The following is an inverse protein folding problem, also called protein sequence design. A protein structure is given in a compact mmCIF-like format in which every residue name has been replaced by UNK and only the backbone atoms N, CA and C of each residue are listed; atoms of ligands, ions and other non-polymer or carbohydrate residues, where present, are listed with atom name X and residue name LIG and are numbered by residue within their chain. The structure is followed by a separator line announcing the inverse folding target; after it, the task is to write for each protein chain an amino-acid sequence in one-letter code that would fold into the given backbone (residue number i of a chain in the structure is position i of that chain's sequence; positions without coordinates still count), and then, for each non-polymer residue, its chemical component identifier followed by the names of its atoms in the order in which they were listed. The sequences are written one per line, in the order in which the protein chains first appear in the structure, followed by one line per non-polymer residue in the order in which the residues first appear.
data_IF_680534112548
#
_entry.id   IF_680534112548
#
_cell.length_a   1.000
_cell.length_b   1.000
_cell.length_c   1.000
_cell.angle_alpha   90.00
_cell.angle_beta   90.00
_cell.angle_gamma   90.00
#
_symmetry.space_group_name_H-M   'P 1'
#
loop_
_entity.id
_entity.type
_entity.pdbx_description
1 polymer ?
#
# COMPACT_ATOMS: atom_id res chain seq x y z
N UNK A 1 -30.44 -4.52 -9.89
CA UNK A 1 -29.76 -2.96 -9.89
C UNK A 1 -28.76 -2.96 -9.19
N UNK A 2 -27.76 -2.78 -9.90
CA UNK A 2 -26.55 -2.07 -9.53
C UNK A 2 -26.13 -0.79 -8.49
N UNK A 3 -25.79 -1.72 -7.15
CA UNK A 3 -25.65 -0.64 -6.21
C UNK A 3 -24.49 0.42 -6.61
N UNK A 4 -25.02 1.69 -6.52
CA UNK A 4 -23.94 2.96 -6.80
C UNK A 4 -23.58 3.12 -5.57
N UNK A 5 -21.86 2.10 -5.88
CA UNK A 5 -21.13 2.31 -5.27
C UNK A 5 -20.69 4.19 -4.60
N UNK A 6 -20.98 4.72 -3.37
CA UNK A 6 -20.71 5.71 -2.75
C UNK A 6 -19.55 5.69 -2.72
N UNK A 7 -19.01 6.76 -3.78
CA UNK A 7 -17.22 7.65 -3.63
C UNK A 7 -17.18 8.19 -3.02
N UNK A 8 -16.05 7.34 -1.84
CA UNK A 8 -15.11 7.68 -0.91
C UNK A 8 -14.50 8.54 -1.17
N UNK A 9 -14.36 10.12 -0.39
CA UNK A 9 -13.70 11.63 -0.56
C UNK A 9 -12.20 11.05 -0.04
N UNK A 10 -11.34 10.70 -1.00
CA UNK A 10 -10.06 10.81 -0.29
C UNK A 10 -9.52 11.99 0.04
N UNK A 11 -8.67 12.25 1.16
CA UNK A 11 -7.98 13.44 1.21
C UNK A 11 -6.96 13.59 0.49
N UNK A 12 -6.40 14.78 0.80
CA UNK A 12 -5.23 15.67 -0.70
C UNK A 12 -3.68 15.03 -0.39
N UNK A 13 -2.97 14.54 0.86
CA UNK A 13 -2.47 13.72 1.65
C UNK A 13 -2.17 12.50 1.21
N UNK A 14 -3.66 11.50 1.02
CA UNK A 14 -3.81 10.42 0.39
C UNK A 14 -3.44 9.85 -1.19
N UNK A 15 -3.73 11.19 -1.77
CA UNK A 15 -4.06 11.16 -3.46
C UNK A 15 -2.37 11.73 -3.75
N UNK A 16 -1.53 12.53 -2.58
CA UNK A 16 -0.27 12.92 -3.20
C UNK A 16 0.34 11.25 -2.64
N UNK A 17 0.52 10.80 -1.79
CA UNK A 17 1.13 9.57 -1.27
C UNK A 17 0.94 8.13 -2.43
N UNK A 18 -0.32 8.22 -2.92
CA UNK A 18 -0.67 7.51 -3.96
C UNK A 18 0.04 7.82 -5.14
N UNK A 19 0.10 8.52 -5.38
CA UNK A 19 0.83 9.82 -6.90
C UNK A 19 2.50 9.04 -6.45
N UNK A 20 2.76 9.66 -5.41
CA UNK A 20 4.42 9.61 -5.23
C UNK A 20 5.05 7.94 -5.15
N UNK A 21 4.00 7.07 -4.64
CA UNK A 21 4.37 5.52 -5.02
C UNK A 21 4.33 5.53 -6.63
N UNK A 22 3.17 5.70 -7.51
CA UNK A 22 3.42 5.70 -8.68
C UNK A 22 4.49 6.17 -9.33
N UNK A 23 4.85 7.63 -8.91
CA UNK A 23 6.25 8.22 -9.27
C UNK A 23 7.76 7.49 -8.91
N UNK A 24 7.44 6.90 -7.69
CA UNK A 24 8.69 6.22 -7.90
C UNK A 24 9.06 4.72 -8.28
N UNK A 25 7.99 4.18 -9.54
CA UNK A 25 8.03 3.29 -10.24
C UNK A 25 7.27 1.83 -9.95
N UNK A 26 6.44 2.17 -8.57
CA UNK A 26 5.45 1.03 -8.95
C UNK A 26 4.08 1.18 -9.97
N UNK A 27 3.65 -0.27 -10.23
CA UNK A 27 2.86 -0.22 -11.32
C UNK A 27 1.30 0.64 -10.46
N UNK A 28 0.64 1.41 -11.14
CA UNK A 28 -0.68 1.33 -10.77
C UNK A 28 -1.69 0.46 -10.22
N UNK A 29 -1.51 -0.89 -11.47
CA UNK A 29 -2.30 -1.78 -10.90
C UNK A 29 -1.98 -2.11 -9.14
N UNK A 30 -0.41 -2.16 -8.73
CA UNK A 30 0.14 -2.77 -7.41
C UNK A 30 -0.74 -1.53 -6.83
N UNK A 31 -0.42 -0.33 -6.66
CA UNK A 31 -0.51 0.55 -6.26
C UNK A 31 -2.28 0.63 -6.01
N UNK A 32 -3.13 0.45 -6.63
CA UNK A 32 -4.39 0.05 -6.51
C UNK A 32 -5.08 -0.92 -5.54
N UNK A 33 -3.93 -2.16 -5.80
CA UNK A 33 -4.61 -3.11 -5.05
C UNK A 33 -4.15 -2.83 -3.24
N UNK A 34 -2.49 -2.01 -3.32
CA UNK A 34 -2.05 -2.10 -2.37
C UNK A 34 -3.04 -1.26 -1.01
N UNK A 35 -3.52 -0.23 -1.90
CA UNK A 35 -4.56 1.14 -1.03
C UNK A 35 -5.61 0.91 -1.88
N UNK A 36 -6.38 -0.45 -1.80
CA UNK A 36 -7.65 -0.26 -1.73
C UNK A 36 -8.48 0.46 -3.20
N UNK A 37 -7.94 1.26 -4.01
CA UNK A 37 -8.45 2.21 -4.50
C UNK A 37 -8.86 1.84 -6.24
N UNK A 38 -9.81 2.40 -6.89
CA UNK A 38 -10.26 2.83 -8.52
C UNK A 38 -9.25 2.95 -9.42
N UNK A 39 -8.84 2.08 -10.03
CA UNK A 39 -7.65 2.44 -11.18
C UNK A 39 -7.72 4.04 -11.74
N UNK A 40 -9.31 4.10 -12.29
CA UNK A 40 -10.14 5.05 -12.96
C UNK A 40 -9.82 6.55 -11.58
N UNK A 41 -9.69 6.07 -10.43
CA UNK A 41 -9.04 7.74 -9.72
C UNK A 41 -7.83 7.63 -9.66
N UNK A 42 -7.07 6.34 -9.26
CA UNK A 42 -5.50 6.63 -9.34
C UNK A 42 -4.57 7.56 -10.81
N UNK A 43 -5.24 6.87 -11.42
CA UNK A 43 -4.81 7.18 -12.85
C UNK A 43 -5.35 8.89 -13.23
N UNK A 44 -6.69 9.02 -12.56
CA UNK A 44 -7.04 10.99 -12.42
C UNK A 44 -6.11 11.75 -12.23
N UNK A 45 -5.75 10.97 -10.54
CA UNK A 45 -4.73 11.85 -9.67
C UNK A 45 -3.30 11.95 -10.57
N UNK A 46 -2.55 10.93 -10.82
CA UNK A 46 -1.38 11.17 -11.54
C UNK A 46 -1.15 11.75 -12.64
N UNK A 47 -2.41 11.51 -13.39
CA UNK A 47 -2.76 13.08 -14.46
C UNK A 47 -2.24 14.49 -13.68
N UNK A 48 -3.37 14.66 -13.10
CA UNK A 48 -3.49 15.79 -12.07
C UNK A 48 -2.11 16.38 -11.47
N UNK A 49 -0.99 15.84 -11.11
CA UNK A 49 -0.26 15.84 -10.53
C UNK A 49 1.09 16.12 -11.60
N UNK A 50 0.78 14.97 -13.02
CA UNK A 50 2.19 15.49 -13.69
C UNK A 50 1.71 17.39 -14.14
N UNK A 51 0.18 17.88 -14.20
CA UNK A 51 -0.35 19.00 -14.81
C UNK A 51 -0.31 20.11 -13.80
N UNK A 52 0.10 19.71 -12.23
CA UNK A 52 0.49 20.87 -10.78
C UNK A 52 -1.42 21.23 -10.44
N UNK A 53 -2.38 20.16 -11.09
CA UNK A 53 -3.18 20.64 -10.61
C UNK A 53 -4.45 19.55 -9.63
N UNK A 54 -3.35 18.67 -8.72
CA UNK A 54 -3.72 17.94 -8.22
C UNK A 54 -4.18 19.00 -6.84
N UNK A 55 -5.36 18.96 -6.28
CA UNK A 55 -6.44 18.89 -5.52
C UNK A 55 -7.63 18.16 -4.63
N UNK A 56 -7.54 18.74 -3.75
CA UNK A 56 -8.66 18.09 -2.29
C UNK A 56 -9.92 17.55 -3.30
N UNK A 57 -9.81 16.19 -3.63
CA UNK A 57 -11.53 16.27 -4.34
C UNK A 57 -12.58 17.01 -4.20
N UNK A 58 -12.95 17.80 -4.28
CA UNK A 58 -14.36 18.48 -4.48
C UNK A 58 -14.59 17.24 -5.64
N UNK A 59 -15.29 16.14 -5.31
CA UNK A 59 -16.43 14.95 -5.54
C UNK A 59 -17.54 16.13 -5.34
N UNK A 60 -17.82 16.78 -6.83
CA UNK A 60 -19.51 17.43 -7.18
C UNK A 60 -19.87 16.36 -6.67
N UNK A 61 -20.92 16.42 -5.56
CA UNK A 61 -21.97 15.86 -4.65
C UNK A 61 -21.94 14.96 -3.47
N UNK A 62 -21.50 15.80 -2.75
CA UNK A 62 -22.19 15.38 -0.94
C UNK A 62 -22.09 13.30 -0.79
N UNK A 63 -21.01 12.74 -0.40
CA UNK A 63 -20.52 11.42 -0.46
C UNK A 63 -19.60 10.91 0.89
N UNK A 64 -20.04 10.91 2.63
CA UNK A 64 -19.29 10.79 3.38
C UNK A 64 -17.76 11.08 3.82
N UNK A 65 -17.27 12.15 4.62
CA UNK A 65 -16.25 12.38 4.87
C UNK A 65 -15.32 10.92 5.50
N UNK A 66 -14.30 10.20 5.42
CA UNK A 66 -13.62 9.07 6.35
C UNK A 66 -13.21 9.25 7.66
N UNK A 67 -13.79 8.55 8.17
CA UNK A 67 -13.74 9.37 9.88
C UNK A 67 -12.10 8.88 10.09
N UNK A 68 -11.86 9.51 11.44
CA UNK A 68 -10.40 9.42 11.65
C UNK A 68 -10.13 8.09 11.91
N UNK A 69 -10.97 7.59 12.89
CA UNK A 69 -11.29 5.92 12.53
C UNK A 69 -10.51 5.04 11.73
N UNK A 70 -11.51 5.44 10.85
CA UNK A 70 -11.33 4.56 9.44
C UNK A 70 -9.63 4.73 8.72
N UNK A 71 -8.91 6.14 8.88
CA UNK A 71 -7.83 6.09 8.63
C UNK A 71 -6.60 5.28 9.80
N UNK A 72 -6.81 5.06 11.10
CA UNK A 72 -6.10 4.63 12.05
C UNK A 72 -5.97 3.36 11.84
N UNK A 73 -7.10 2.77 11.31
CA UNK A 73 -7.20 0.86 10.48
C UNK A 73 -6.31 0.49 9.77
N UNK A 74 -6.59 1.85 8.53
CA UNK A 74 -5.55 1.77 7.13
C UNK A 74 -4.32 2.00 7.75
N UNK A 75 -4.00 2.83 8.39
CA UNK A 75 -2.30 3.11 9.04
C UNK A 75 -2.05 2.03 9.82
N UNK A 76 -2.63 0.98 10.52
CA UNK A 76 -2.15 0.14 11.17
C UNK A 76 -2.06 -1.25 10.45
N UNK A 77 -3.09 -1.34 10.08
CA UNK A 77 -3.14 -2.51 8.88
C UNK A 77 -1.40 -1.99 7.39
N UNK A 78 -1.24 -0.99 7.19
CA UNK A 78 -0.11 -0.87 6.06
C UNK A 78 1.36 -1.38 7.24
N UNK A 79 1.24 -0.81 8.52
CA UNK A 79 1.94 -1.10 9.69
C UNK A 79 2.21 -2.02 10.21
N UNK A 80 1.12 -2.97 10.17
CA UNK A 80 1.32 -4.75 10.39
C UNK A 80 1.68 -5.69 9.31
N UNK A 81 1.37 -4.92 7.73
CA UNK A 81 1.77 -5.69 6.59
C UNK A 81 3.75 -5.53 6.78
N UNK A 82 4.31 -4.28 7.07
CA UNK A 82 5.40 -3.80 7.01
C UNK A 82 6.07 -4.99 7.81
N UNK A 83 5.97 -5.04 9.16
CA UNK A 83 6.22 -5.52 10.53
C UNK A 83 5.97 -7.05 10.51
N UNK A 84 5.23 -7.88 9.54
CA UNK A 84 5.08 -8.82 9.13
C UNK A 84 6.12 -9.05 7.91
N UNK A 85 6.64 -8.78 6.85
CA UNK A 85 7.46 -8.59 6.12
C UNK A 85 9.18 -8.61 6.36
N UNK A 86 9.53 -7.45 7.85
CA UNK A 86 11.13 -7.72 8.15
C UNK A 86 10.88 -8.57 9.02
N UNK A 87 9.95 -9.30 9.65
CA UNK A 87 9.76 -10.59 10.41
C UNK A 87 10.00 -11.67 9.64
N UNK A 88 9.42 -11.53 8.54
CA UNK A 88 9.92 -13.33 7.66
C UNK A 88 11.27 -13.05 7.35
N UNK A 89 11.65 -11.56 6.51
CA UNK A 89 12.74 -11.56 6.55
C UNK A 89 14.01 -11.88 7.73
N UNK A 90 13.90 -11.52 8.52
CA UNK A 90 14.72 -11.89 9.69
C UNK A 90 14.67 -13.68 9.78
N UNK A 91 13.22 -14.36 9.60
CA UNK A 91 13.23 -15.63 10.02
C UNK A 91 14.25 -16.41 8.97
N UNK A 92 14.37 -15.87 7.45
CA UNK A 92 14.85 -16.54 6.44
C UNK A 92 16.29 -16.55 6.93
N UNK A 93 16.55 -15.77 6.64
CA UNK A 93 18.35 -15.15 7.68
C UNK A 93 18.40 -15.91 8.84
N UNK A 94 17.37 -16.04 9.54
CA UNK A 94 18.38 -17.03 11.06
C UNK A 94 18.34 -18.51 10.40
N UNK A 95 17.10 -18.77 9.27
CA UNK A 95 17.51 -20.26 9.06
C UNK A 95 18.61 -21.03 8.18
N UNK A 96 19.07 -19.42 6.92
CA UNK A 96 20.22 -19.50 6.07
C UNK A 96 21.04 -19.71 7.48
N UNK A 97 21.79 -19.10 8.28
CA UNK A 97 22.50 -18.90 9.05
C UNK A 97 22.66 -20.70 9.94
N UNK A 98 21.70 -20.99 10.48
CA UNK A 98 21.48 -22.08 10.77
C UNK A 98 21.78 -23.24 10.09
N UNK A 99 21.77 -23.44 9.33
CA UNK A 99 21.87 -24.37 7.66
C UNK A 99 23.51 -24.41 7.51
N UNK A 100 23.89 -22.92 6.81
CA UNK A 100 25.52 -23.11 7.10
C UNK A 100 26.47 -23.75 8.26
N UNK A 101 25.85 -23.55 9.35
CA UNK A 101 26.48 -24.25 11.10
C UNK A 101 26.33 -25.60 11.03
N UNK A 102 25.39 -26.44 9.80
CA UNK A 102 24.90 -27.41 10.03
C UNK A 102 26.10 -28.62 9.00
N UNK A 103 26.15 -26.98 7.78
CA UNK A 103 26.62 -27.88 7.25
C UNK A 103 28.38 -27.79 7.21
N UNK A 104 29.00 -26.91 8.09
CA UNK A 104 30.28 -27.18 8.63
C UNK A 104 30.34 -27.83 9.72
N UNK A 105 29.84 -28.35 10.64
CA UNK A 105 29.92 -29.79 10.75
C UNK A 105 30.75 -30.90 10.20
N UNK A 106 31.92 -31.41 10.90
CA UNK A 106 32.15 -32.62 10.34
C UNK A 106 31.84 -33.66 11.57
N UNK A 107 31.31 -34.84 10.69
CA UNK A 107 30.75 -35.73 11.65
C UNK A 107 29.02 -36.14 11.69
N UNK A 108 28.08 -35.32 10.53
CA UNK A 108 26.84 -35.64 10.74
C UNK A 108 26.21 -35.78 9.21
N UNK A 109 26.61 -36.12 8.15
CA UNK A 109 26.40 -37.12 7.36
C UNK A 109 26.71 -38.45 7.53
N UNK A 110 26.20 -39.47 7.56
CA UNK A 110 25.83 -40.98 7.08
C UNK A 110 25.83 -41.05 5.31
#
# INVERSE_FOLDING_TARGET
MVAKQVRAAYTQEFRLEAVRLVQSGQSQMQVCQTLGIPKASLGSWVRQAKVGTLKLGTADGAGSKVTPEQMEISRLRAEVARLRMERDIAKKAAAYFAQDVLRGMPGLSK
#
